data_IF_488454622743
#
_entry.id   IF_488454622743
#
_cell.length_a   1.000
_cell.length_b   1.000
_cell.length_c   1.000
_cell.angle_alpha   90.00
_cell.angle_beta   90.00
_cell.angle_gamma   90.00
#
_symmetry.space_group_name_H-M   'P 1'
#
loop_
_entity.id
_entity.type
_entity.pdbx_description
1 polymer ?
#
# COMPACT_ATOMS: atom_id res chain seq x y z
N UNK A 1 1.44 16.03 -18.16
CA UNK A 1 1.34 16.86 -16.78
C UNK A 1 2.67 16.81 -16.52
N UNK A 2 3.65 17.79 -16.40
CA UNK A 2 5.12 17.23 -16.10
C UNK A 2 5.01 16.89 -14.65
N UNK A 3 5.49 15.46 -14.26
CA UNK A 3 6.32 15.81 -13.09
C UNK A 3 7.12 16.75 -12.16
N UNK A 4 6.68 17.55 -11.20
CA UNK A 4 7.85 17.98 -10.81
C UNK A 4 8.67 17.72 -9.86
N UNK A 5 9.87 17.78 -10.80
CA UNK A 5 11.32 17.16 -9.90
C UNK A 5 11.27 17.72 -8.86
N UNK A 6 11.67 17.05 -7.86
CA UNK A 6 11.58 17.71 -6.22
C UNK A 6 12.88 16.79 -6.14
N UNK A 7 13.90 17.49 -6.30
CA UNK A 7 15.57 16.82 -5.53
C UNK A 7 15.46 17.23 -4.31
N UNK A 8 14.85 16.64 -3.37
CA UNK A 8 15.12 16.67 -1.90
C UNK A 8 16.37 16.36 -1.46
N UNK A 9 17.37 17.56 -1.34
CA UNK A 9 19.12 17.37 -0.83
C UNK A 9 19.02 17.29 0.18
N UNK A 10 18.97 16.08 0.96
CA UNK A 10 19.20 15.68 2.45
C UNK A 10 20.30 16.31 2.96
N UNK A 11 20.33 17.59 3.73
CA UNK A 11 21.43 18.04 4.43
C UNK A 11 21.95 17.46 5.59
N UNK A 12 22.44 16.18 5.35
CA UNK A 12 23.11 15.40 6.58
C UNK A 12 24.13 16.67 7.39
N UNK A 13 23.84 17.32 8.20
CA UNK A 13 24.59 17.63 9.01
C UNK A 13 25.32 16.96 10.31
N UNK A 14 26.29 16.21 10.03
CA UNK A 14 26.81 15.41 10.72
C UNK A 14 27.77 16.49 12.04
N UNK A 15 27.25 16.60 12.74
CA UNK A 15 27.39 16.50 14.01
C UNK A 15 28.29 15.95 14.63
N UNK A 16 29.72 15.92 14.99
CA UNK A 16 31.08 15.12 15.52
C UNK A 16 30.88 15.67 17.10
N UNK A 17 30.54 14.94 17.90
CA UNK A 17 30.89 15.12 19.33
C UNK A 17 31.94 14.35 19.75
N UNK A 18 33.24 15.22 19.77
CA UNK A 18 34.25 14.62 20.28
C UNK A 18 34.07 14.64 22.05
N UNK A 19 33.84 13.14 22.62
CA UNK A 19 34.05 13.33 23.88
C UNK A 19 35.46 12.45 24.61
N UNK A 20 36.34 13.20 24.77
CA UNK A 20 37.75 12.81 25.63
C UNK A 20 37.25 12.27 27.24
N UNK A 21 38.29 10.82 27.24
CA UNK A 21 37.68 9.99 28.39
C UNK A 21 38.20 10.69 29.56
N UNK A 22 37.73 9.96 30.72
CA UNK A 22 38.01 9.53 31.86
C UNK A 22 37.55 8.82 32.95
N UNK A 23 38.52 7.80 32.88
CA UNK A 23 38.37 6.44 34.51
C UNK A 23 38.08 6.91 35.31
N UNK A 24 37.48 6.32 36.35
CA UNK A 24 37.95 6.35 37.69
C UNK A 24 36.63 5.10 38.42
N UNK A 25 37.18 3.92 38.52
CA UNK A 25 36.06 3.10 39.33
C UNK A 25 35.24 3.59 40.87
N UNK A 26 34.55 2.61 41.28
CA UNK A 26 34.35 1.91 42.61
C UNK A 26 33.09 2.19 42.95
N UNK A 27 31.54 1.58 43.18
CA UNK A 27 31.35 1.34 44.58
C UNK A 27 29.80 1.43 44.81
N UNK A 28 28.97 -0.29 44.90
CA UNK A 28 28.00 -0.41 45.65
C UNK A 28 26.34 0.30 45.53
N UNK A 29 25.91 -0.26 45.57
CA UNK A 29 24.12 -0.14 45.85
C UNK A 29 23.91 -0.38 47.10
N UNK A 30 22.54 -0.55 47.96
CA UNK A 30 21.43 0.12 47.11
C UNK A 30 20.79 0.22 48.16
N UNK A 31 19.51 0.64 47.39
CA UNK A 31 18.13 0.90 48.19
C UNK A 31 16.77 2.10 48.23
N UNK A 32 15.75 1.57 47.81
CA UNK A 32 14.64 2.15 48.35
C UNK A 32 14.39 3.92 48.23
N UNK A 33 12.89 3.86 47.54
CA UNK A 33 11.69 4.22 47.86
C UNK A 33 11.68 5.55 48.05
N UNK A 34 10.81 6.19 47.55
CA UNK A 34 9.45 7.32 47.92
C UNK A 34 9.49 8.26 46.56
N UNK A 35 7.98 8.24 46.33
CA UNK A 35 6.90 9.04 45.81
C UNK A 35 6.56 9.95 46.65
N UNK A 36 6.35 11.48 47.10
CA UNK A 36 4.80 11.85 46.70
C UNK A 36 4.99 13.03 45.31
N UNK A 37 3.87 13.07 44.99
CA UNK A 37 2.82 14.14 44.82
C UNK A 37 3.16 15.36 44.66
N UNK A 38 2.26 15.95 43.67
CA UNK A 38 1.24 17.10 43.01
C UNK A 38 1.59 18.60 43.65
N UNK A 39 1.23 19.26 43.03
CA UNK A 39 1.35 20.80 43.05
C UNK A 39 2.13 21.61 42.65
N UNK A 40 1.66 23.14 41.67
CA UNK A 40 0.37 23.57 41.48
C UNK A 40 0.76 24.35 40.44
N UNK A 41 -0.45 25.28 39.65
CA UNK A 41 -0.16 26.29 38.97
C UNK A 41 0.34 27.61 39.70
N UNK A 42 0.71 28.30 38.90
CA UNK A 42 -0.10 29.57 38.99
C UNK A 42 -0.59 30.59 37.66
N UNK A 43 -1.08 31.01 37.09
CA UNK A 43 -1.66 32.10 36.07
C UNK A 43 -1.29 33.37 36.25
N UNK A 44 -0.84 33.71 35.23
CA UNK A 44 -1.69 35.51 34.92
C UNK A 44 -0.85 36.06 33.67
N UNK A 45 -1.30 36.42 32.94
CA UNK A 45 -2.10 37.87 31.92
C UNK A 45 -0.73 38.59 31.51
N UNK A 46 -1.23 38.87 29.99
CA UNK A 46 -0.59 40.36 29.59
C UNK A 46 -0.48 40.43 28.36
N UNK A 47 -1.92 40.80 27.88
CA UNK A 47 -2.12 42.04 26.88
C UNK A 47 -1.41 42.51 26.07
N UNK A 48 -0.92 42.67 25.34
CA UNK A 48 -0.65 43.80 24.30
C UNK A 48 -0.30 43.66 22.54
N UNK A 49 -1.64 44.15 22.51
CA UNK A 49 -1.57 44.34 20.65
C UNK A 49 -1.15 45.86 20.59
N UNK A 50 -0.50 45.80 19.09
CA UNK A 50 -0.51 47.21 18.20
C UNK A 50 0.15 46.51 17.05
N UNK A 51 -1.12 46.52 15.56
CA UNK A 51 -0.94 47.58 14.80
C UNK A 51 -0.65 46.67 13.44
N UNK A 52 -0.81 46.89 12.07
CA UNK A 52 -1.09 46.75 10.86
C UNK A 52 -0.37 47.92 10.79
N UNK A 53 0.65 48.03 9.37
CA UNK A 53 0.05 48.97 8.02
C UNK A 53 0.50 48.07 6.60
N UNK A 54 -1.02 48.50 5.90
CA UNK A 54 -0.35 48.44 4.57
C UNK A 54 -0.31 49.79 4.30
N UNK A 55 0.40 49.93 2.93
CA UNK A 55 -0.41 49.98 1.69
C UNK A 55 0.82 49.90 0.21
N UNK A 56 -0.51 49.46 -0.71
CA UNK A 56 0.21 49.86 -1.94
C UNK A 56 0.69 50.72 -2.48
N UNK A 57 1.27 51.42 -4.05
CA UNK A 57 1.00 51.61 -4.56
C UNK A 57 1.14 50.92 -6.30
N UNK A 58 0.46 50.64 -7.35
CA UNK A 58 0.58 50.57 -9.14
C UNK A 58 1.95 51.21 -9.43
N UNK A 59 1.89 50.94 -10.74
CA UNK A 59 1.91 51.93 -12.12
C UNK A 59 2.29 50.82 -12.94
N UNK A 60 1.65 50.50 -14.00
CA UNK A 60 1.13 50.49 -15.12
C UNK A 60 2.21 50.75 -16.43
N UNK A 61 1.67 49.82 -17.41
CA UNK A 61 1.96 50.53 -18.94
C UNK A 61 3.39 49.78 -19.51
N UNK A 62 2.75 49.32 -20.86
CA UNK A 62 2.89 49.02 -22.33
C UNK A 62 2.83 48.00 -22.81
N UNK A 63 1.44 47.71 -23.30
CA UNK A 63 0.98 46.98 -24.47
C UNK A 63 2.34 46.53 -25.47
N UNK A 64 2.48 45.49 -26.00
CA UNK A 64 2.96 45.37 -27.50
C UNK A 64 2.09 44.37 -28.63
N UNK A 65 1.42 44.52 -29.33
CA UNK A 65 1.01 43.73 -30.91
C UNK A 65 1.85 43.05 -30.88
N UNK A 66 1.36 41.20 -31.02
CA UNK A 66 1.76 40.78 -32.13
C UNK A 66 1.10 39.39 -32.50
N UNK A 67 -0.07 39.60 -33.10
CA UNK A 67 -0.89 38.09 -33.72
C UNK A 67 0.18 37.56 -34.36
N UNK A 68 0.06 35.81 -34.29
CA UNK A 68 0.21 35.12 -35.28
C UNK A 68 -1.34 34.59 -35.49
N UNK A 69 -1.39 33.49 -36.31
CA UNK A 69 -2.95 32.73 -36.64
C UNK A 69 -2.87 31.31 -35.80
N UNK A 70 -3.47 31.04 -34.96
CA UNK A 70 -4.01 29.74 -34.67
C UNK A 70 -4.61 29.12 -35.43
N UNK A 71 -3.91 27.74 -35.39
CA UNK A 71 -4.67 27.00 -36.17
C UNK A 71 -5.76 26.38 -35.89
N UNK A 72 -7.05 26.43 -36.28
CA UNK A 72 -8.30 25.99 -36.30
C UNK A 72 -8.62 24.27 -35.75
N UNK A 73 -8.42 23.82 -34.60
CA UNK A 73 -8.67 22.12 -34.55
C UNK A 73 -10.00 21.71 -35.54
N UNK A 74 -9.75 20.96 -36.29
CA UNK A 74 -11.01 20.19 -37.23
C UNK A 74 -11.80 19.52 -36.59
N UNK A 75 -13.16 19.44 -36.69
CA UNK A 75 -13.82 18.81 -35.74
C UNK A 75 -14.26 17.50 -36.04
N UNK A 76 -13.55 16.23 -35.87
CA UNK A 76 -13.70 15.20 -36.48
C UNK A 76 -14.53 14.83 -34.62
N UNK A 77 -15.98 14.69 -34.95
CA UNK A 77 -16.95 13.79 -33.95
C UNK A 77 -17.08 12.45 -34.81
N UNK A 78 -16.61 11.92 -33.56
CA UNK A 78 -17.00 10.42 -33.92
C UNK A 78 -16.48 9.92 -32.30
N UNK A 79 -17.04 9.35 -31.44
CA UNK A 79 -18.32 8.65 -31.90
C UNK A 79 -18.17 7.44 -30.40
N UNK A 80 -19.42 7.36 -30.02
CA UNK A 80 -19.31 6.68 -28.41
C UNK A 80 -18.55 5.88 -27.99
N UNK A 81 -17.90 5.51 -26.85
CA UNK A 81 -16.81 5.03 -26.30
C UNK A 81 -17.72 4.12 -25.84
N UNK A 82 -17.29 2.75 -26.79
CA UNK A 82 -17.18 1.58 -26.05
C UNK A 82 -15.43 1.77 -25.51
N UNK A 83 -15.75 2.17 -23.91
CA UNK A 83 -14.55 1.86 -23.14
C UNK A 83 -13.56 0.96 -24.01
N UNK A 84 -12.68 0.99 -24.48
CA UNK A 84 -11.32 0.20 -24.88
C UNK A 84 -11.01 -0.84 -23.84
N UNK A 85 -11.38 -2.54 -23.74
CA UNK A 85 -10.51 -2.71 -22.49
C UNK A 85 -8.80 -2.46 -22.50
N UNK A 86 -8.20 -2.50 -21.62
CA UNK A 86 -6.75 -2.45 -21.23
C UNK A 86 -5.85 -3.78 -22.29
N UNK A 87 -4.92 -3.46 -22.82
CA UNK A 87 -4.40 -4.27 -23.79
C UNK A 87 -3.46 -5.31 -22.68
N UNK A 88 -3.54 -6.27 -22.27
CA UNK A 88 -2.83 -7.24 -21.69
C UNK A 88 -3.61 -7.92 -19.92
N UNK A 89 -2.82 -8.19 -19.16
CA UNK A 89 -3.21 -8.43 -17.95
C UNK A 89 -2.70 -7.72 -16.71
N UNK A 90 -2.95 -6.49 -15.74
CA UNK A 90 -2.50 -6.43 -14.03
C UNK A 90 -2.26 -7.72 -13.32
N UNK A 91 -1.65 -8.70 -13.17
CA UNK A 91 -0.80 -9.10 -11.68
C UNK A 91 -0.73 -8.78 -10.67
N UNK A 92 -1.19 -8.87 -9.40
CA UNK A 92 -1.05 -8.09 -8.32
C UNK A 92 -1.01 -9.39 -7.18
N UNK A 93 0.42 -10.16 -6.47
CA UNK A 93 0.64 -10.92 -5.28
C UNK A 93 0.79 -10.14 -4.84
N UNK A 94 0.22 -10.78 -3.73
CA UNK A 94 0.79 -10.32 -1.56
C UNK A 94 1.14 -11.22 -1.49
N UNK A 95 2.44 -11.40 -1.25
CA UNK A 95 3.64 -12.21 -1.09
C UNK A 95 3.20 -12.78 0.57
N UNK A 96 3.34 -13.82 0.64
CA UNK A 96 3.08 -14.28 1.83
C UNK A 96 4.60 -14.18 2.64
N UNK A 97 4.65 -12.68 3.38
CA UNK A 97 6.41 -12.77 4.05
C UNK A 97 5.80 -12.87 5.71
N UNK A 98 5.04 -13.04 6.02
CA UNK A 98 4.64 -13.31 7.60
C UNK A 98 4.03 -12.14 7.88
N UNK A 99 4.93 -11.63 9.36
CA UNK A 99 4.28 -10.45 9.87
C UNK A 99 4.71 -9.47 9.31
N UNK A 100 4.31 -8.98 8.02
CA UNK A 100 5.09 -7.80 7.11
C UNK A 100 4.15 -7.55 5.55
N UNK A 101 4.53 -6.71 4.86
CA UNK A 101 4.04 -6.45 3.70
C UNK A 101 4.67 -6.35 2.51
N UNK A 102 4.49 -6.72 1.53
CA UNK A 102 5.20 -7.48 0.31
C UNK A 102 4.48 -7.52 -1.34
N UNK A 103 3.82 -6.65 -1.68
CA UNK A 103 3.32 -6.76 -2.94
C UNK A 103 3.49 -6.72 -4.27
N UNK A 104 3.86 -7.61 -5.15
CA UNK A 104 4.15 -7.49 -6.63
C UNK A 104 3.36 -7.51 -7.68
N UNK A 105 3.15 -6.22 -8.40
CA UNK A 105 2.32 -6.01 -9.20
C UNK A 105 3.35 -6.11 -10.77
N UNK A 106 2.35 -6.60 -11.16
CA UNK A 106 2.97 -6.97 -13.10
C UNK A 106 2.12 -6.50 -14.13
N UNK A 107 2.63 -5.96 -15.12
CA UNK A 107 1.59 -6.02 -16.36
C UNK A 107 2.65 -6.74 -17.32
N UNK A 108 2.52 -6.70 -18.83
CA UNK A 108 3.24 -7.25 -19.73
C UNK A 108 4.85 -6.11 -19.71
N UNK A 109 4.66 -4.89 -19.49
CA UNK A 109 5.41 -4.25 -19.86
C UNK A 109 6.24 -3.38 -18.55
N UNK A 110 6.01 -3.39 -17.43
CA UNK A 110 6.81 -2.83 -16.12
C UNK A 110 6.39 -3.74 -15.11
N UNK A 111 7.07 -4.10 -13.93
CA UNK A 111 6.83 -4.47 -12.41
C UNK A 111 7.02 -3.27 -11.89
N UNK A 112 5.78 -3.21 -10.48
CA UNK A 112 6.13 -2.38 -9.51
C UNK A 112 6.43 -3.76 -8.14
N UNK A 113 6.82 -3.21 -7.19
CA UNK A 113 7.11 -3.77 -5.63
C UNK A 113 6.56 -2.98 -5.23
N UNK A 114 5.56 -3.10 -4.14
CA UNK A 114 5.09 -2.03 -2.66
C UNK A 114 5.16 -3.10 -1.86
N UNK A 115 6.14 -2.33 -0.94
CA UNK A 115 7.54 -2.61 0.48
C UNK A 115 7.93 -4.20 0.12
N UNK A 116 8.54 -4.40 1.25
CA UNK A 116 9.42 -5.36 1.00
C UNK A 116 9.53 -6.37 2.11
N UNK A 117 8.80 -6.38 2.94
CA UNK A 117 8.81 -7.50 4.12
C UNK A 117 9.52 -6.39 5.16
N UNK A 118 10.13 -8.15 6.42
CA UNK A 118 10.44 -7.13 7.75
C UNK A 118 12.06 -7.85 7.84
N UNK A 119 12.42 -6.87 8.11
CA UNK A 119 14.01 -7.13 8.42
C UNK A 119 14.38 -7.57 8.75
N UNK A 120 13.96 -8.99 9.33
CA UNK A 120 14.91 -10.48 10.00
C UNK A 120 14.61 -11.28 9.17
N UNK A 121 14.06 -11.31 8.17
CA UNK A 121 14.11 -12.18 6.58
C UNK A 121 15.26 -10.99 5.70
N UNK A 122 15.49 -10.30 5.77
CA UNK A 122 16.76 -9.43 4.92
C UNK A 122 16.33 -9.41 3.64
N UNK A 123 15.28 -9.47 3.05
CA UNK A 123 14.56 -9.32 1.50
C UNK A 123 14.40 -10.74 0.93
N UNK A 124 15.29 -11.64 1.41
CA UNK A 124 15.15 -13.26 1.07
C UNK A 124 14.32 -13.78 0.71
N UNK A 125 13.08 -13.67 1.12
CA UNK A 125 12.06 -14.61 0.56
C UNK A 125 11.13 -13.44 -0.62
N UNK A 126 11.05 -11.81 -0.49
CA UNK A 126 11.01 -11.35 -1.71
C UNK A 126 11.67 -11.24 -3.24
N UNK A 127 12.98 -11.24 -2.82
CA UNK A 127 13.86 -11.70 -3.94
C UNK A 127 13.63 -13.34 -4.38
N UNK A 128 13.66 -14.38 -3.67
CA UNK A 128 13.37 -15.67 -4.21
C UNK A 128 11.98 -15.46 -5.16
N UNK A 129 10.74 -14.83 -3.98
CA UNK A 129 9.68 -14.68 -5.05
C UNK A 129 9.52 -13.89 -6.57
N UNK A 130 10.69 -12.74 -6.69
CA UNK A 130 10.65 -12.05 -7.52
C UNK A 130 11.05 -12.88 -8.78
N UNK A 131 12.24 -13.83 -8.37
CA UNK A 131 13.43 -14.57 -9.02
C UNK A 131 12.09 -15.84 -9.65
N UNK A 132 11.83 -16.33 -8.92
CA UNK A 132 11.13 -17.66 -9.95
C UNK A 132 9.83 -17.31 -10.56
N UNK A 133 9.65 -15.76 -10.53
CA UNK A 133 8.62 -14.85 -11.59
C UNK A 133 9.27 -14.62 -12.68
N UNK A 134 10.48 -14.30 -12.76
CA UNK A 134 11.21 -14.20 -13.99
C UNK A 134 11.32 -12.58 -13.84
N UNK A 135 11.05 -12.07 -12.62
CA UNK A 135 11.70 -10.44 -12.62
C UNK A 135 12.81 -10.14 -12.54
N UNK A 136 13.13 -9.77 -13.71
CA UNK A 136 14.96 -9.34 -14.06
C UNK A 136 15.13 -7.66 -13.80
N UNK A 137 13.72 -6.55 -13.71
CA UNK A 137 13.77 -5.48 -13.71
C UNK A 137 12.89 -4.81 -12.16
N UNK A 138 12.68 -3.79 -11.43
CA UNK A 138 11.60 -3.57 -10.74
C UNK A 138 11.65 -2.01 -11.09
N UNK A 139 10.92 -1.55 -12.10
CA UNK A 139 10.57 -0.38 -12.89
C UNK A 139 9.93 0.68 -11.35
N UNK A 140 9.24 0.20 -10.45
CA UNK A 140 8.95 0.95 -9.61
C UNK A 140 8.69 0.35 -8.03
N UNK A 141 9.69 1.00 -6.97
CA UNK A 141 9.28 0.80 -5.80
C UNK A 141 8.84 1.40 -5.03
N UNK A 142 7.61 1.18 -4.03
CA UNK A 142 6.95 1.94 -3.56
C UNK A 142 6.92 1.79 -2.13
N UNK A 143 7.55 2.28 -1.35
CA UNK A 143 7.90 2.47 -0.07
C UNK A 143 6.45 3.06 0.66
N UNK A 144 5.56 2.27 1.34
CA UNK A 144 4.36 2.75 1.99
C UNK A 144 4.49 3.66 3.34
N UNK A 145 5.47 3.54 4.21
CA UNK A 145 6.75 4.22 5.23
C UNK A 145 7.48 3.39 5.96
N UNK A 146 7.90 4.03 6.84
CA UNK A 146 9.43 3.70 7.26
C UNK A 146 9.47 2.98 8.29
N UNK A 147 8.33 1.67 8.26
CA UNK A 147 8.86 0.89 9.19
C UNK A 147 9.50 -0.33 8.79
N UNK A 148 10.29 -1.05 10.03
CA UNK A 148 10.78 -2.12 9.73
C UNK A 148 10.04 -3.50 9.04
N UNK A 149 9.04 -4.00 9.01
CA UNK A 149 7.99 -4.44 8.44
C UNK A 149 7.31 -4.39 6.75
N UNK A 150 7.88 -3.19 6.79
CA UNK A 150 7.39 -2.36 5.24
C UNK A 150 9.08 -2.33 4.41
N UNK A 151 9.74 -1.70 4.78
CA UNK A 151 11.02 -1.47 4.27
C UNK A 151 12.28 -2.59 4.62
N UNK A 152 12.09 -3.31 5.43
CA UNK A 152 13.11 -4.30 5.66
C UNK A 152 13.88 -4.87 5.08
N UNK A 153 13.81 -5.42 3.68
CA UNK A 153 14.25 -6.07 2.71
C UNK A 153 14.49 -5.20 1.50
N UNK A 154 14.56 -3.86 1.81
CA UNK A 154 14.39 -2.45 0.84
C UNK A 154 16.12 -2.58 0.50
N UNK A 155 16.72 -2.88 1.56
CA UNK A 155 18.30 -2.55 1.56
C UNK A 155 19.29 -3.58 0.71
N UNK A 156 18.53 -4.82 0.45
CA UNK A 156 18.93 -6.26 0.13
C UNK A 156 18.21 -6.49 -1.53
N UNK A 157 17.17 -5.46 -1.33
CA UNK A 157 16.25 -5.82 -2.98
C UNK A 157 16.70 -5.01 -3.55
N UNK A 158 17.55 -3.91 -3.23
CA UNK A 158 17.99 -2.42 -4.14
C UNK A 158 19.30 -3.08 -4.69
N UNK A 159 20.01 -3.39 -3.77
CA UNK A 159 21.58 -4.05 -3.59
C UNK A 159 21.58 -5.58 -5.17
N UNK A 160 20.49 -6.45 -4.79
CA UNK A 160 20.39 -7.39 -5.19
C UNK A 160 20.17 -7.02 -7.23
N UNK A 161 19.26 -5.59 -6.88
CA UNK A 161 18.96 -5.79 -8.75
C UNK A 161 19.62 -4.83 -9.11
N UNK A 162 20.75 -3.63 -8.67
CA UNK A 162 21.59 -3.07 -8.77
C UNK A 162 22.57 -3.77 -9.40
N UNK A 163 22.72 -4.98 -8.66
CA UNK A 163 24.62 -5.33 -8.91
C UNK A 163 24.34 -6.71 -9.71
N UNK A 164 23.04 -7.51 -9.83
CA UNK A 164 22.99 -8.60 -10.37
C UNK A 164 21.90 -8.89 -11.29
N UNK A 165 20.69 -7.81 -11.84
CA UNK A 165 19.78 -7.57 -12.70
C UNK A 165 20.07 -6.23 -13.05
N UNK A 166 18.48 -6.03 -13.64
CA UNK A 166 18.71 -5.04 -14.60
C UNK A 166 18.17 -3.37 -13.90
N UNK A 167 18.04 -3.26 -12.64
CA UNK A 167 17.95 -2.72 -11.61
C UNK A 167 16.53 -2.42 -11.34
N UNK A 168 16.55 -0.80 -10.71
CA UNK A 168 15.39 -0.29 -10.39
C UNK A 168 15.18 1.25 -11.05
N UNK A 169 13.97 0.81 -11.60
CA UNK A 169 13.69 2.56 -12.40
C UNK A 169 13.60 4.01 -11.40
N UNK A 170 12.33 3.30 -10.49
CA UNK A 170 12.64 4.71 -9.50
C UNK A 170 11.70 4.03 -8.12
N UNK A 171 11.99 4.69 -6.99
CA UNK A 171 11.71 4.35 -6.01
C UNK A 171 10.68 5.67 -5.44
N UNK A 172 9.70 5.29 -4.62
CA UNK A 172 8.59 6.34 -3.84
C UNK A 172 8.19 5.96 -2.74
N UNK A 173 8.46 6.98 -1.81
CA UNK A 173 8.19 7.19 -0.64
C UNK A 173 7.38 8.59 -0.01
N UNK A 174 7.23 8.44 1.13
CA UNK A 174 6.02 9.72 2.16
C UNK A 174 7.11 10.51 2.09
N UNK A 175 8.49 10.79 1.84
CA UNK A 175 8.96 11.66 2.50
C UNK A 175 9.47 12.11 3.76
N UNK A 176 9.19 10.68 4.18
CA UNK A 176 8.80 10.96 5.82
C UNK A 176 9.95 10.41 6.58
N UNK A 177 10.56 11.19 7.31
CA UNK A 177 12.10 10.60 7.82
C UNK A 177 11.90 9.66 9.14
N UNK A 178 12.48 8.69 9.13
CA UNK A 178 12.90 7.92 10.18
C UNK A 178 14.06 7.92 10.89
N UNK A 179 14.46 7.01 11.87
CA UNK A 179 15.35 7.33 12.97
C UNK A 179 16.32 5.83 13.21
N UNK A 180 15.68 4.56 12.71
CA UNK A 180 15.69 3.27 12.52
C UNK A 180 17.09 2.81 11.79
N UNK A 181 17.91 1.83 11.83
CA UNK A 181 18.78 1.63 11.36
C UNK A 181 18.59 0.56 9.92
N UNK A 182 17.35 0.04 9.89
CA UNK A 182 16.65 -0.23 8.89
C UNK A 182 16.55 1.12 7.95
N UNK A 183 16.11 1.99 8.03
CA UNK A 183 15.82 3.46 7.06
C UNK A 183 17.05 4.02 6.98
N UNK A 184 17.87 4.09 7.69
CA UNK A 184 19.44 4.62 7.38
C UNK A 184 20.06 3.84 5.95
N UNK A 185 20.22 2.24 6.49
CA UNK A 185 20.34 1.14 5.48
C UNK A 185 19.73 1.20 4.33
N UNK A 186 18.77 1.54 4.06
CA UNK A 186 17.69 1.59 3.08
C UNK A 186 18.50 3.02 2.31
N UNK A 187 18.24 4.05 3.25
CA UNK A 187 18.82 5.48 2.06
C UNK A 187 20.44 5.04 2.01
N UNK A 188 21.20 4.62 2.36
CA UNK A 188 22.71 3.91 2.02
C UNK A 188 22.38 3.27 0.56
N UNK A 189 21.52 2.26 0.89
CA UNK A 189 21.49 1.55 -0.30
C UNK A 189 21.14 2.15 -2.26
N UNK A 190 19.94 3.31 -1.75
CA UNK A 190 19.59 4.09 -2.52
C UNK A 190 20.68 5.01 -2.83
N UNK A 191 21.63 5.47 -1.90
CA UNK A 191 23.04 6.70 -2.31
C UNK A 191 23.85 5.79 -2.66
N UNK A 192 23.75 4.59 -2.81
CA UNK A 192 25.26 3.61 -3.01
C UNK A 192 25.30 3.12 -4.49
N UNK A 193 23.74 3.21 -4.72
CA UNK A 193 23.27 2.82 -6.19
C UNK A 193 22.93 4.22 -7.16
N UNK A 194 23.43 4.99 -6.70
CA UNK A 194 22.35 6.39 -7.36
C UNK A 194 21.31 6.21 -7.99
N UNK A 195 19.90 5.46 -7.09
CA UNK A 195 18.72 5.09 -7.51
C UNK A 195 18.20 6.32 -7.50
N UNK A 196 17.28 6.76 -8.50
CA UNK A 196 16.37 8.09 -8.32
C UNK A 196 15.04 8.11 -6.50
N UNK A 197 15.14 9.03 -6.25
CA UNK A 197 13.93 8.31 -5.24
C UNK A 197 13.43 10.05 -4.90
N UNK A 198 12.04 9.52 -5.40
CA UNK A 198 10.70 10.81 -4.89
C UNK A 198 9.95 10.84 -4.15
N UNK A 199 9.50 11.40 -2.94
CA UNK A 199 8.80 11.79 -2.47
C UNK A 199 7.34 12.04 -2.83
N UNK A 200 6.48 11.12 -2.62
CA UNK A 200 5.48 11.43 -3.35
C UNK A 200 3.79 11.45 -2.22
N UNK A 201 3.13 12.44 -2.67
CA UNK A 201 2.00 13.18 -2.25
C UNK A 201 0.31 12.98 -2.62
N UNK A 202 -0.64 13.14 -2.13
CA UNK A 202 -1.86 13.06 -3.22
C UNK A 202 -1.61 13.95 -4.03
N UNK A 203 -2.42 13.50 -4.98
CA UNK A 203 -2.58 13.47 -6.55
C UNK A 203 -1.19 13.39 -7.36
N UNK A 204 -0.13 12.72 -6.97
CA UNK A 204 0.83 12.78 -8.05
C UNK A 204 0.32 11.10 -8.17
N UNK A 205 0.99 10.22 -9.45
CA UNK A 205 0.30 9.61 -10.39
C UNK A 205 2.07 9.24 -10.05
N UNK A 206 2.49 7.41 -10.40
CA UNK A 206 3.40 6.54 -9.96
C UNK A 206 3.20 6.14 -12.08
N UNK A 207 4.02 6.64 -12.80
CA UNK A 207 4.18 5.93 -14.32
C UNK A 207 3.97 4.40 -13.79
N UNK A 208 3.04 3.82 -14.16
CA UNK A 208 2.71 2.01 -14.40
C UNK A 208 2.08 2.00 -15.84
N UNK A 209 2.58 1.35 -16.65
CA UNK A 209 2.45 1.41 -17.87
C UNK A 209 1.14 0.25 -17.72
N UNK A 210 0.14 1.09 -18.61
CA UNK A 210 -1.31 0.10 -18.30
C UNK A 210 -2.42 0.60 -17.28
N UNK A 211 -1.81 0.96 -15.81
CA UNK A 211 -2.08 0.95 -15.21
C UNK A 211 -2.51 2.92 -14.63
N UNK A 212 -3.82 3.18 -13.84
CA UNK A 212 -3.59 4.70 -13.77
C UNK A 212 -3.52 4.17 -12.15
N UNK A 213 -2.17 4.74 -11.69
CA UNK A 213 -1.32 4.33 -10.00
C UNK A 213 -2.01 5.90 -9.80
N UNK A 214 -2.54 5.85 -8.95
CA UNK A 214 -2.73 7.37 -7.97
C UNK A 214 -2.36 7.56 -6.86
N UNK A 215 -1.42 8.45 -5.93
CA UNK A 215 -1.18 8.48 -4.99
C UNK A 215 -2.32 9.10 -4.20
N UNK A 216 -2.75 8.88 -3.15
CA UNK A 216 -4.04 9.69 -2.12
C UNK A 216 -3.78 9.58 -1.17
N UNK A 217 -3.06 9.68 -0.05
CA UNK A 217 -1.95 10.02 0.63
C UNK A 217 -0.53 9.76 0.84
N UNK A 218 0.19 10.87 1.13
CA UNK A 218 -0.01 11.40 2.46
C UNK A 218 -0.24 13.08 1.21
N UNK A 219 -0.86 14.37 2.65
CA UNK A 219 -1.12 15.76 2.26
C UNK A 219 0.08 16.54 1.96
N UNK A 220 0.58 17.29 1.83
CA UNK A 220 1.48 17.88 1.68
C UNK A 220 1.14 19.18 2.52
N UNK A 221 2.13 19.56 3.91
CA UNK A 221 3.11 18.76 4.41
C UNK A 221 2.55 17.43 5.30
N UNK A 222 2.21 16.82 5.54
CA UNK A 222 1.81 15.65 6.41
C UNK A 222 2.38 15.58 7.67
N UNK A 223 3.26 15.80 8.24
CA UNK A 223 3.62 16.09 9.77
C UNK A 223 5.10 14.52 9.85
N UNK A 224 4.99 14.18 10.96
CA UNK A 224 5.93 12.56 11.17
C UNK A 224 5.89 11.80 11.45
N UNK A 225 4.11 11.35 11.38
CA UNK A 225 3.59 10.45 11.82
C UNK A 225 3.88 9.54 10.71
N UNK A 226 4.65 8.09 10.85
CA UNK A 226 4.65 7.30 9.73
C UNK A 226 3.08 6.88 9.20
N UNK A 227 2.12 6.02 10.06
CA UNK A 227 0.74 5.98 9.67
C UNK A 227 0.00 6.54 9.13
N UNK A 228 0.04 8.00 9.32
CA UNK A 228 -0.75 8.91 8.94
C UNK A 228 -0.69 9.29 7.72
N UNK A 229 1.21 9.35 7.53
CA UNK A 229 1.25 9.75 6.11
C UNK A 229 2.20 8.13 5.41
N UNK A 230 1.47 6.97 5.43
CA UNK A 230 1.33 5.88 4.63
C UNK A 230 1.02 6.33 3.09
N UNK A 231 1.66 5.70 2.31
CA UNK A 231 1.70 5.89 1.65
C UNK A 231 -0.21 5.39 0.66
N UNK A 232 -0.77 5.65 0.38
CA UNK A 232 -1.88 5.20 -0.15
C UNK A 232 -1.67 4.96 -1.53
N UNK A 233 -1.81 4.04 -2.31
CA UNK A 233 -2.24 4.24 -3.90
C UNK A 233 -3.67 3.75 -4.55
N UNK A 234 -4.06 4.16 -5.37
CA UNK A 234 -5.20 3.57 -6.02
C UNK A 234 -4.90 3.20 -7.52
N UNK A 235 -5.28 2.32 -7.76
CA UNK A 235 -5.20 1.25 -9.22
C UNK A 235 -5.81 1.19 -9.92
N UNK A 236 -6.33 1.40 -11.35
CA UNK A 236 -6.85 1.45 -12.12
C UNK A 236 -6.80 0.68 -13.46
N UNK A 237 -7.49 -0.16 -14.09
CA UNK A 237 -6.58 -0.92 -15.28
C UNK A 237 -8.31 -1.66 -15.73
N UNK A 238 -8.49 -1.12 -16.63
CA UNK A 238 -10.15 -0.95 -17.04
C UNK A 238 -10.91 -0.51 -16.35
N UNK A 239 -11.74 -1.48 -16.12
CA UNK A 239 -12.86 -1.25 -15.13
C UNK A 239 -12.82 -2.15 -13.89
N UNK A 240 -11.70 -2.53 -13.64
CA UNK A 240 -11.30 -3.02 -12.71
C UNK A 240 -10.36 -2.08 -11.37
N UNK A 241 -10.11 -2.24 -9.80
CA UNK A 241 -9.52 -1.36 -9.47
C UNK A 241 -9.20 -1.60 -7.88
N UNK A 242 -7.89 -1.84 -7.45
CA UNK A 242 -7.66 -1.65 -5.89
C UNK A 242 -6.74 -0.41 -5.51
N UNK A 243 -6.78 -1.07 -4.14
CA UNK A 243 -5.99 0.03 -3.28
C UNK A 243 -5.76 -0.49 -1.94
N UNK A 244 -4.17 -0.07 -2.02
CA UNK A 244 -3.33 -0.08 -1.02
C UNK A 244 -2.70 1.07 0.15
N UNK A 245 -3.16 0.77 1.19
CA UNK A 245 -3.54 2.04 2.16
C UNK A 245 -1.83 1.67 3.37
N UNK A 246 -1.05 0.62 3.04
CA UNK A 246 -0.34 0.17 3.82
C UNK A 246 -0.50 0.58 5.18
N UNK A 247 -0.38 1.27 6.23
CA UNK A 247 -0.68 1.29 7.57
C UNK A 247 -1.18 2.12 8.21
N UNK A 248 -1.95 2.75 6.87
CA UNK A 248 -2.61 4.18 7.61
C UNK A 248 -3.75 3.54 8.53
N UNK A 249 -3.88 4.27 9.87
CA UNK A 249 -4.74 4.28 10.98
C UNK A 249 -5.88 5.38 10.87
N UNK A 250 -7.00 4.94 11.53
CA UNK A 250 -8.13 5.74 12.02
C UNK A 250 -7.88 7.17 11.28
N UNK A 251 -7.29 8.19 11.84
CA UNK A 251 -7.03 9.15 11.65
C UNK A 251 -6.83 9.47 9.97
N UNK A 252 -6.30 8.74 9.17
CA UNK A 252 -5.44 8.90 7.87
C UNK A 252 -6.54 8.11 7.12
N UNK A 253 -7.42 7.67 7.62
CA UNK A 253 -8.84 6.81 6.88
C UNK A 253 -9.65 8.07 7.05
N UNK A 254 -9.73 8.34 8.16
CA UNK A 254 -10.62 9.76 8.20
C UNK A 254 -10.81 10.54 7.00
N UNK A 255 -9.50 11.51 7.11
CA UNK A 255 -9.10 11.90 5.90
C UNK A 255 -9.27 11.58 4.54
N UNK A 256 -8.74 10.47 4.33
CA UNK A 256 -8.76 9.64 2.75
C UNK A 256 -10.48 9.77 2.70
N UNK A 257 -11.19 9.51 3.66
CA UNK A 257 -12.61 9.94 3.53
C UNK A 257 -13.31 11.36 2.24
N UNK A 258 -12.68 12.26 4.06
CA UNK A 258 -13.35 13.55 3.92
C UNK A 258 -12.65 14.13 2.23
N UNK A 259 -11.36 13.89 1.96
CA UNK A 259 -10.99 14.40 0.72
C UNK A 259 -11.01 13.64 -0.59
N UNK A 260 -11.44 12.31 -0.31
CA UNK A 260 -11.90 11.42 -1.89
C UNK A 260 -13.43 11.14 -1.97
N UNK A 261 -14.15 11.11 -0.52
CA UNK A 261 -15.23 10.48 -0.57
C UNK A 261 -15.35 9.21 -1.72
N UNK A 262 -16.34 9.37 -2.65
CA UNK A 262 -16.46 7.75 -3.76
C UNK A 262 -14.92 7.15 -4.60
N UNK A 263 -14.24 8.48 -4.71
CA UNK A 263 -12.92 8.19 -5.51
C UNK A 263 -12.29 7.06 -4.29
N UNK A 264 -12.26 6.81 -3.51
CA UNK A 264 -11.84 5.71 -2.74
C UNK A 264 -12.42 4.47 -3.49
N UNK A 265 -13.45 4.35 -3.67
CA UNK A 265 -13.82 3.06 -4.60
C UNK A 265 -12.89 1.98 -4.87
N UNK A 266 -13.01 0.85 -4.40
CA UNK A 266 -11.81 -0.12 -5.09
C UNK A 266 -12.49 -1.89 -5.08
N UNK A 267 -12.42 -2.60 -5.88
CA UNK A 267 -12.98 -3.75 -5.77
C UNK A 267 -11.97 -4.86 -4.98
N UNK A 268 -11.04 -4.47 -5.02
CA UNK A 268 -9.91 -5.62 -4.16
C UNK A 268 -9.03 -4.19 -3.25
N UNK A 269 -9.40 -4.62 -1.89
CA UNK A 269 -8.73 -3.57 -0.57
C UNK A 269 -7.72 -4.54 -0.08
N UNK A 270 -6.35 -3.76 -0.24
CA UNK A 270 -5.28 -4.70 0.50
C UNK A 270 -5.67 -4.11 1.96
N UNK A 271 -5.88 -5.05 3.02
CA UNK A 271 -6.31 -4.13 4.35
C UNK A 271 -5.35 -3.45 5.05
N UNK A 272 -5.13 -2.45 5.71
CA UNK A 272 -4.48 -1.96 6.45
C UNK A 272 -3.79 -2.22 7.76
N UNK A 273 -2.43 -1.81 7.83
CA UNK A 273 -1.79 -2.63 9.10
C UNK A 273 -2.28 -3.82 9.42
N UNK A 274 -2.05 -5.17 8.87
CA UNK A 274 -1.77 -6.43 8.45
C UNK A 274 -3.04 -7.08 9.32
N UNK A 275 -4.39 -6.10 9.36
CA UNK A 275 -5.68 -6.57 9.76
C UNK A 275 -5.82 -5.97 11.09
N UNK A 276 -5.18 -4.85 11.45
CA UNK A 276 -5.02 -3.82 12.91
C UNK A 276 -6.35 -3.64 13.05
N UNK A 277 -7.00 -3.46 14.10
CA UNK A 277 -8.06 -2.87 14.59
C UNK A 277 -8.38 -1.25 14.44
N UNK A 278 -6.77 -0.74 14.35
CA UNK A 278 -6.84 0.67 14.40
C UNK A 278 -7.09 1.18 12.79
N UNK A 279 -7.40 0.11 11.90
CA UNK A 279 -7.61 0.29 10.82
C UNK A 279 -8.80 -0.22 10.06
N UNK A 280 -9.08 -0.24 8.63
CA UNK A 280 -10.63 -0.54 8.32
C UNK A 280 -11.73 -0.59 8.98
N UNK A 281 -11.70 0.94 9.17
CA UNK A 281 -13.01 1.75 9.91
C UNK A 281 -13.82 1.47 9.01
N UNK A 282 -15.57 1.53 9.77
CA UNK A 282 -16.15 1.39 8.76
C UNK A 282 -16.93 2.66 7.91
N UNK A 283 -16.32 3.65 8.34
CA UNK A 283 -16.95 5.06 7.50
C UNK A 283 -16.09 4.56 6.03
N UNK A 284 -15.16 4.16 6.35
CA UNK A 284 -13.49 3.75 5.22
C UNK A 284 -14.13 3.18 4.33
N UNK A 285 -14.18 1.79 5.15
CA UNK A 285 -14.73 1.03 4.32
C UNK A 285 -16.43 0.85 3.20
N UNK A 286 -17.03 1.86 4.56
CA UNK A 286 -18.77 2.11 3.43
C UNK A 286 -18.48 3.12 2.35
N UNK A 287 -16.50 3.85 1.87
CA UNK A 287 -16.30 4.43 0.97
C UNK A 287 -15.91 3.72 -0.07
N UNK A 288 -14.58 2.86 0.42
CA UNK A 288 -14.43 2.39 -0.54
C UNK A 288 -14.85 0.72 -0.98
N UNK A 289 -16.08 0.52 -0.19
CA UNK A 289 -16.92 -0.64 -0.82
C UNK A 289 -16.48 -1.67 -1.54
N UNK A 290 -15.33 -2.13 -1.04
CA UNK A 290 -14.44 -3.57 -1.65
C UNK A 290 -15.24 -4.92 -1.96
N UNK A 291 -15.07 -5.57 -2.73
CA UNK A 291 -16.00 -6.57 -3.07
C UNK A 291 -14.86 -8.07 -2.44
N UNK A 292 -13.48 -7.72 -2.14
CA UNK A 292 -12.23 -8.60 -1.84
C UNK A 292 -11.49 -7.56 -1.16
N UNK A 293 -10.64 -8.45 0.27
CA UNK A 293 -10.34 -7.90 0.88
C UNK A 293 -8.83 -8.69 0.83
N UNK A 294 -7.72 -8.46 1.32
CA UNK A 294 -6.54 -9.46 1.23
C UNK A 294 -5.71 -8.80 2.52
N UNK A 295 -5.13 -9.64 3.73
CA UNK A 295 -4.76 -9.08 4.61
C UNK A 295 -3.87 -10.10 4.65
N UNK A 296 -2.50 -9.30 4.95
CA UNK A 296 -0.72 -9.65 4.89
C UNK A 296 -0.27 -9.71 6.24
N UNK A 297 -0.54 -10.71 7.28
CA UNK A 297 -0.14 -10.65 8.37
C UNK A 297 0.55 -12.22 8.68
N UNK A 298 1.20 -12.62 9.43
CA UNK A 298 1.72 -13.96 10.19
C UNK A 298 0.57 -14.64 10.68
N UNK A 299 0.25 -16.15 10.52
CA UNK A 299 -0.19 -16.88 11.04
C UNK A 299 -0.39 -16.95 12.59
N UNK A 300 0.94 -17.02 13.18
CA UNK A 300 1.25 -16.90 14.63
C UNK A 300 1.24 -15.41 15.00
N UNK A 301 0.83 -14.48 14.22
CA UNK A 301 1.16 -12.77 14.95
C UNK A 301 1.19 -12.75 16.33
N UNK A 302 2.52 -12.20 16.46
CA UNK A 302 2.79 -11.58 17.97
C UNK A 302 1.47 -10.00 18.31
N UNK A 303 1.07 -10.13 17.39
CA UNK A 303 -0.26 -9.01 17.43
C UNK A 303 -1.15 -9.42 17.85
N UNK A 304 -1.46 -10.77 17.14
CA UNK A 304 -3.17 -11.72 17.47
C UNK A 304 -3.76 -10.74 16.10
N UNK A 305 -3.00 -10.35 14.90
CA UNK A 305 -3.53 -9.86 13.62
C UNK A 305 -4.21 -11.21 12.77
N UNK A 306 -4.85 -10.95 11.87
CA UNK A 306 -5.84 -9.82 12.24
C UNK A 306 -6.60 -9.87 13.67
N UNK A 307 -7.40 -9.30 13.80
CA UNK A 307 -8.20 -8.58 14.98
C UNK A 307 -9.68 -9.04 14.57
N UNK A 308 -10.65 -9.16 15.20
CA UNK A 308 -12.01 -9.49 15.39
C UNK A 308 -12.81 -8.44 14.82
N UNK A 309 -12.10 -7.38 14.99
CA UNK A 309 -13.20 -5.96 14.64
C UNK A 309 -13.15 -5.72 12.98
N UNK A 310 -11.89 -5.64 12.48
CA UNK A 310 -11.52 -5.65 11.08
C UNK A 310 -12.56 -6.53 10.15
N UNK A 311 -12.15 -8.01 10.89
CA UNK A 311 -13.14 -9.54 10.55
C UNK A 311 -14.78 -9.37 10.59
N UNK A 312 -15.27 -8.43 11.36
CA UNK A 312 -16.74 -8.49 11.55
C UNK A 312 -17.03 -7.41 10.86
N UNK A 313 -16.42 -6.09 10.40
CA UNK A 313 -16.40 -5.22 9.77
C UNK A 313 -16.51 -5.63 8.02
N UNK A 314 -15.86 -6.26 7.52
CA UNK A 314 -15.80 -7.29 6.67
C UNK A 314 -17.05 -8.01 6.22
N UNK A 315 -17.06 -9.09 7.32
CA UNK A 315 -18.34 -9.86 7.08
C UNK A 315 -19.70 -8.95 6.93
N UNK A 316 -19.50 -8.04 7.44
CA UNK A 316 -21.14 -6.98 8.03
C UNK A 316 -21.45 -6.40 6.23
N UNK A 317 -20.09 -6.51 5.27
CA UNK A 317 -20.23 -6.21 4.16
C UNK A 317 -20.57 -6.78 2.70
N UNK A 318 -20.24 -8.38 3.81
CA UNK A 318 -19.84 -9.43 2.41
C UNK A 318 -18.77 -9.55 1.64
N UNK A 319 -17.79 -9.03 2.31
CA UNK A 319 -16.37 -9.22 1.60
C UNK A 319 -16.14 -10.86 1.57
N UNK A 320 -15.39 -10.97 0.73
CA UNK A 320 -14.98 -12.04 0.14
C UNK A 320 -13.10 -11.77 1.01
N UNK A 321 -12.78 -12.27 1.78
CA UNK A 321 -11.73 -12.17 2.85
C UNK A 321 -10.90 -13.32 2.80
N UNK A 322 -9.23 -12.54 1.90
CA UNK A 322 -8.22 -13.84 2.12
C UNK A 322 -7.24 -13.00 3.47
N UNK A 323 -6.72 -14.16 3.73
CA UNK A 323 -5.12 -13.57 4.81
C UNK A 323 -4.03 -14.74 4.33
N UNK A 324 -2.89 -14.10 4.15
CA UNK A 324 -1.76 -14.74 3.65
C UNK A 324 -1.42 -15.76 4.94
N UNK A 325 -1.26 -15.50 6.11
CA UNK A 325 -1.16 -16.64 6.64
C UNK A 325 -1.83 -17.84 7.38
N UNK A 326 -2.94 -18.25 6.07
CA UNK A 326 -3.99 -18.88 6.27
C UNK A 326 -3.75 -19.71 4.62
N UNK A 327 -3.88 -19.13 3.52
CA UNK A 327 -3.74 -19.18 1.90
C UNK A 327 -2.85 -19.03 1.61
N UNK A 328 -1.97 -18.70 1.63
CA UNK A 328 -0.51 -17.99 1.59
C UNK A 328 0.00 -16.99 0.74
N UNK A 329 0.65 -17.09 -0.18
CA UNK A 329 0.83 -16.21 -1.74
C UNK A 329 -0.67 -15.82 -2.00
N UNK A 330 -1.42 -14.70 -2.32
CA UNK A 330 -2.79 -14.41 -2.87
C UNK A 330 -2.47 -13.90 -4.08
N UNK A 331 -2.65 -14.20 -5.45
CA UNK A 331 -2.77 -13.53 -6.65
C UNK A 331 -4.11 -13.03 -6.98
N UNK A 332 -4.06 -11.73 -7.89
CA UNK A 332 -5.30 -11.54 -8.56
C UNK A 332 -4.60 -11.03 -10.26
N UNK A 333 -5.62 -11.45 -10.55
CA UNK A 333 -4.95 -11.62 -12.14
C UNK A 333 -6.56 -10.78 -12.81
N UNK A 334 -6.23 -10.16 -13.45
CA UNK A 334 -7.47 -9.07 -13.48
C UNK A 334 -6.98 -8.79 -15.37
N UNK A 335 -8.12 -8.76 -16.39
CA UNK A 335 -8.23 -8.63 -17.34
C UNK A 335 -8.78 -7.50 -18.06
N UNK A 336 -8.84 -6.42 -16.45
CA UNK A 336 -9.42 -5.26 -16.81
C UNK A 336 -11.27 -5.35 -17.27
N UNK A 337 -11.66 -6.45 -16.53
CA UNK A 337 -13.17 -6.47 -16.46
C UNK A 337 -13.41 -7.68 -15.42
N UNK A 338 -12.72 -8.27 -14.97
CA UNK A 338 -12.94 -9.36 -13.98
C UNK A 338 -11.62 -9.88 -13.42
N UNK A 339 -11.76 -10.21 -11.90
CA UNK A 339 -9.66 -10.15 -11.40
C UNK A 339 -10.54 -11.76 -10.39
N UNK A 340 -9.38 -12.40 -11.41
CA UNK A 340 -9.09 -13.80 -10.51
C UNK A 340 -8.77 -14.25 -9.86
N UNK A 341 -9.23 -14.70 -8.28
CA UNK A 341 -8.61 -14.68 -7.35
C UNK A 341 -8.21 -16.37 -7.03
N UNK A 342 -6.32 -16.47 -6.98
CA UNK A 342 -5.59 -17.31 -6.35
C UNK A 342 -4.82 -18.21 -5.65
N UNK A 343 -5.27 -18.75 -5.03
CA UNK A 343 -4.50 -18.64 -3.40
C UNK A 343 -3.88 -20.45 -3.37
N UNK A 344 -2.81 -20.57 -2.30
CA UNK A 344 -2.18 -21.85 -2.54
C UNK A 344 -2.52 -22.96 -1.36
N UNK A 345 -2.90 -22.20 -0.60
CA UNK A 345 -4.26 -23.01 -0.13
C UNK A 345 -5.85 -22.53 0.08
N UNK A 346 -6.65 -23.63 0.04
CA UNK A 346 -7.91 -24.37 -0.22
C UNK A 346 -8.71 -23.51 1.60
N UNK A 347 -8.81 -22.34 1.76
CA UNK A 347 -9.33 -21.77 3.02
C UNK A 347 -10.86 -21.08 3.22
N UNK A 348 -11.22 -20.74 4.01
CA UNK A 348 -12.70 -19.99 3.63
C UNK A 348 -11.90 -18.86 3.73
N UNK A 349 -13.09 -18.43 2.72
CA UNK A 349 -12.97 -16.76 2.61
C UNK A 349 -13.99 -16.25 3.42
N UNK A 350 -14.58 -16.38 4.04
CA UNK A 350 -15.81 -15.72 5.10
C UNK A 350 -14.56 -15.64 6.20
N UNK A 351 -15.08 -14.08 6.43
CA UNK A 351 -13.91 -13.08 7.02
C UNK A 351 -13.84 -14.02 9.07
N UNK A 352 -15.21 -14.52 8.99
CA UNK A 352 -15.84 -14.85 10.85
C UNK A 352 -14.83 -16.67 10.53
N UNK A 353 -14.50 -17.17 9.56
CA UNK A 353 -14.31 -18.33 9.51
C UNK A 353 -13.00 -18.44 8.90
N UNK A 354 -12.18 -17.73 8.94
CA UNK A 354 -10.79 -17.73 8.43
C UNK A 354 -9.70 -18.01 9.29
N UNK A 355 -10.17 -17.28 10.67
CA UNK A 355 -9.32 -17.77 11.81
C UNK A 355 -9.28 -19.53 12.30
N UNK A 356 -10.15 -20.12 11.81
CA UNK A 356 -10.04 -21.39 12.30
C UNK A 356 -9.48 -22.45 11.33
N UNK A 357 -8.99 -21.73 10.26
CA UNK A 357 -8.12 -22.38 9.35
C UNK A 357 -6.94 -22.38 9.81
N UNK A 358 -5.96 -23.76 9.45
CA UNK A 358 -4.74 -24.48 9.33
C UNK A 358 -3.60 -23.38 8.81
N UNK A 359 -2.40 -23.00 9.62
CA UNK A 359 -1.05 -22.23 8.41
C UNK A 359 -1.14 -22.72 7.53
N UNK A 360 -1.05 -22.02 6.24
CA UNK A 360 -0.18 -22.10 5.01
C UNK A 360 1.25 -22.15 5.14
N UNK A 361 1.47 -23.65 4.69
CA UNK A 361 2.74 -23.89 4.67
C UNK A 361 3.25 -23.98 3.34
N UNK A 362 2.95 -23.70 2.55
CA UNK A 362 3.49 -23.21 1.17
C UNK A 362 4.46 -22.81 0.85
N UNK A 363 5.62 -22.59 0.34
CA UNK A 363 6.42 -21.81 -0.46
C UNK A 363 6.23 -20.32 -0.75
N UNK A 364 6.23 -19.44 -0.51
CA UNK A 364 5.87 -18.09 -1.46
C UNK A 364 5.65 -18.06 -2.81
N UNK A 365 6.53 -18.83 -3.32
CA UNK A 365 6.40 -18.90 -4.93
C UNK A 365 5.67 -20.41 -5.39
N UNK A 366 5.34 -21.26 -4.52
CA UNK A 366 4.58 -22.62 -5.24
C UNK A 366 3.29 -21.74 -5.75
N UNK A 367 2.73 -22.47 -6.82
CA UNK A 367 1.55 -22.21 -7.59
C UNK A 367 0.24 -21.94 -6.73
N UNK A 368 -0.75 -21.29 -6.71
CA UNK A 368 -2.16 -21.21 -6.39
C UNK A 368 -3.00 -21.67 -7.31
N UNK A 369 -4.25 -21.92 -6.91
CA UNK A 369 -5.35 -22.49 -7.51
C UNK A 369 -6.56 -21.48 -7.53
N UNK A 370 -7.02 -21.23 -8.62
CA UNK A 370 -8.23 -20.22 -8.71
C UNK A 370 -9.57 -20.35 -7.50
N UNK A 371 -10.14 -19.67 -6.72
CA UNK A 371 -10.88 -19.45 -5.86
C UNK A 371 -12.32 -19.02 -6.45
N UNK A 372 -12.08 -18.09 -6.73
CA UNK A 372 -13.25 -17.13 -7.08
C UNK A 372 -12.90 -16.23 -7.96
N UNK A 373 -14.15 -15.19 -8.34
CA UNK A 373 -13.86 -14.09 -9.45
C UNK A 373 -14.78 -12.95 -9.04
N UNK A 374 -13.91 -11.61 -8.79
CA UNK A 374 -14.21 -10.37 -8.38
C UNK A 374 -15.06 -9.83 -10.00
N UNK A 375 -16.10 -9.52 -10.18
CA UNK A 375 -16.22 -8.50 -10.97
C UNK A 375 -15.87 -6.88 -11.05
N UNK A 376 -15.43 -6.55 -11.96
CA UNK A 376 -14.83 -5.57 -12.13
C UNK A 376 -15.85 -4.46 -12.45
N UNK A 377 -16.01 -2.72 -11.58
CA UNK A 377 -17.05 -2.34 -11.47
C UNK A 377 -17.15 -0.81 -12.71
N UNK A 378 -15.87 -0.48 -13.32
CA UNK A 378 -15.65 0.07 -13.78
C UNK A 378 -16.55 0.13 -15.50
N UNK A 379 -17.00 -1.34 -15.91
CA UNK A 379 -17.39 -0.63 -16.96
C UNK A 379 -19.04 -0.45 -17.23
N UNK A 380 -19.72 -0.28 -15.78
CA UNK A 380 -21.56 0.07 -15.93
C UNK A 380 -21.82 1.54 -15.50
N UNK A 381 -21.91 2.05 -16.84
CA UNK A 381 -22.76 3.13 -17.07
C UNK A 381 -24.32 2.65 -17.09
N UNK A 382 -25.03 2.66 -15.75
CA UNK A 382 -26.22 2.67 -15.43
C UNK A 382 -27.39 1.51 -16.11
N UNK A 383 -26.88 -0.11 -14.79
CA UNK A 383 -28.18 -1.00 -15.02
C UNK A 383 -27.92 -1.74 -13.86
N UNK A 384 -28.59 -0.73 -12.50
CA UNK A 384 -28.54 -1.72 -11.54
C UNK A 384 -28.76 -3.54 -11.24
N UNK A 385 -27.73 -3.77 -10.94
CA UNK A 385 -27.72 -5.18 -11.05
C UNK A 385 -27.12 -5.66 -9.89
N UNK A 386 -27.62 -6.45 -8.92
CA UNK A 386 -27.04 -6.71 -7.49
C UNK A 386 -26.04 -7.67 -7.78
N UNK A 387 -24.52 -7.41 -7.73
CA UNK A 387 -23.05 -7.94 -7.97
C UNK A 387 -23.19 -9.10 -6.63
N UNK A 388 -23.50 -10.38 -7.37
CA UNK A 388 -23.18 -11.45 -6.67
C UNK A 388 -22.18 -12.02 -6.91
N UNK A 389 -20.89 -12.15 -6.04
CA UNK A 389 -19.96 -13.36 -5.82
C UNK A 389 -20.90 -14.90 -6.55
N UNK A 390 -20.07 -15.40 -8.12
CA UNK A 390 -20.67 -16.65 -8.56
C UNK A 390 -19.27 -17.39 -7.41
N UNK A 391 -20.04 -18.50 -6.71
CA UNK A 391 -19.12 -19.47 -5.80
C UNK A 391 -19.59 -20.50 -6.68
N UNK A 392 -18.06 -21.15 -7.09
CA UNK A 392 -17.64 -22.05 -7.53
C UNK A 392 -18.90 -23.07 -7.61
N UNK A 393 -19.56 -23.83 -8.17
CA UNK A 393 -20.32 -24.97 -7.96
C UNK A 393 -19.70 -26.27 -8.15
N UNK A 394 -19.72 -27.03 -6.62
CA UNK A 394 -18.78 -28.34 -6.32
C UNK A 394 -19.85 -29.36 -6.76
N UNK A 395 -19.61 -29.76 -7.86
CA UNK A 395 -20.27 -30.97 -8.52
C UNK A 395 -19.94 -31.73 -7.77
N UNK A 396 -20.40 -32.44 -6.70
CA UNK A 396 -20.33 -34.00 -6.17
C UNK A 396 -21.02 -34.69 -6.73
N UNK A 397 -19.72 -35.31 -7.59
CA UNK A 397 -20.09 -36.80 -8.20
C UNK A 397 -20.69 -38.07 -6.95
N UNK A 398 -22.09 -38.24 -7.22
CA UNK A 398 -22.60 -39.18 -6.16
C UNK A 398 -22.45 -40.11 -7.42
N UNK A 399 -21.35 -41.96 -7.27
CA UNK A 399 -21.37 -42.97 -7.45
C UNK A 399 -22.99 -43.79 -6.90
N UNK A 400 -23.64 -43.81 -7.38
CA UNK A 400 -24.37 -44.74 -7.35
C UNK A 400 -24.16 -46.06 -7.32
N UNK A 401 -23.86 -46.85 -6.49
CA UNK A 401 -23.38 -48.33 -6.67
C UNK A 401 -24.63 -48.74 -6.64
N UNK A 402 -25.00 -49.50 -7.57
CA UNK A 402 -25.88 -50.85 -7.84
C UNK A 402 -25.68 -51.71 -6.86
N UNK A 403 -26.49 -51.96 -6.11
CA UNK A 403 -25.90 -53.76 -5.30
C UNK A 403 -27.06 -54.49 -6.27
N UNK A 404 -26.51 -55.32 -6.36
CA UNK A 404 -27.54 -56.77 -7.80
C UNK A 404 -27.50 -57.80 -6.58
N UNK A 405 -28.87 -57.67 -6.41
CA UNK A 405 -29.48 -59.51 -5.47
C UNK A 405 -29.54 -60.12 -6.88
N UNK A 406 -28.96 -61.42 -6.69
CA UNK A 406 -28.89 -61.99 -7.17
C UNK A 406 -29.91 -63.61 -6.14
N UNK A 407 -30.73 -63.71 -7.23
CA UNK A 407 -31.64 -65.08 -6.12
C UNK A 407 -31.17 -66.39 -6.40
#
# INVERSE_FOLDING_TARGET
>A
MQLRSRHVLLLVLLGAVLILGGCTEAGLAPTADSTPTAESTPTADGSSTVASPTPSPQSDETATDGATPSPTPGSTADDGGSGDDPDGTLEVHVINVGQADAALLRTDEETMLIDSGDWRDDGATVIDYLEAHDVDRIDHLVSTHAHADHIGGHEAVIDHYEEERDGIGAIYDSGVPHTTQTYERYLDAVERHDVDLFAVAEGDRIPFAGVEATVLNPEEPGGDDLHYNSVTVHLEFGGTSFLFTGDAELDAEARLVDAHGEALRADVYHAGHHGSNTSSSGPFLDAVDPQAAVISSAYDSQYGHPHDEPLVRFADRDVATTWTGVHGTVVFESDGREIAVSTQHDASTDPLEITEADEATAHPSDPGEERFVVEGRGGDDDSGADGRLASPVHETGAETTAVGVAT
#
